data_IF_169036692244
#
_entry.id   IF_169036692244
#
_cell.length_a   1.000
_cell.length_b   1.000
_cell.length_c   1.000
_cell.angle_alpha   90.00
_cell.angle_beta   90.00
_cell.angle_gamma   90.00
#
_symmetry.space_group_name_H-M   'P 1'
#
loop_
_entity.id
_entity.type
_entity.pdbx_description
1 polymer ?
#
# COMPACT_ATOMS: atom_id res chain seq x y z
N UNK A 1 -9.03 -3.31 18.10
CA UNK A 1 -10.06 -2.42 17.73
C UNK A 1 -10.90 -3.32 16.85
N UNK A 2 -12.16 -2.55 16.97
CA UNK A 2 -13.13 -2.87 16.53
C UNK A 2 -13.46 -2.25 15.16
N UNK A 3 -13.12 -2.61 14.30
CA UNK A 3 -13.62 -1.75 12.76
C UNK A 3 -14.71 -2.76 11.94
N UNK A 4 -15.59 -1.94 11.08
CA UNK A 4 -16.71 -2.81 10.17
C UNK A 4 -15.79 -3.27 8.86
N UNK A 5 -14.89 -2.78 8.76
CA UNK A 5 -13.84 -2.69 7.58
C UNK A 5 -13.55 -4.44 7.46
N UNK A 6 -13.32 -4.85 8.67
CA UNK A 6 -12.70 -6.71 8.76
C UNK A 6 -13.87 -7.70 8.30
N UNK A 7 -15.53 -6.65 8.92
CA UNK A 7 -16.55 -8.01 8.32
C UNK A 7 -17.01 -7.47 6.97
N UNK A 8 -16.55 -6.64 6.41
CA UNK A 8 -17.24 -6.52 5.04
C UNK A 8 -17.25 -6.95 3.77
N UNK A 9 -16.31 -8.12 3.88
CA UNK A 9 -16.12 -9.39 3.34
C UNK A 9 -14.92 -9.34 2.15
N UNK A 10 -15.12 -10.15 0.96
CA UNK A 10 -13.57 -9.76 0.48
C UNK A 10 -13.36 -8.75 -0.52
N UNK A 11 -12.32 -8.52 -0.98
CA UNK A 11 -11.89 -7.60 -2.36
C UNK A 11 -12.58 -8.24 -3.33
N UNK A 12 -13.18 -7.72 -4.10
CA UNK A 12 -13.72 -8.28 -5.78
C UNK A 12 -12.73 -8.16 -6.63
N UNK A 13 -12.25 -9.10 -7.07
CA UNK A 13 -11.75 -8.79 -8.57
C UNK A 13 -12.33 -7.89 -9.75
N UNK A 14 -11.60 -7.11 -10.31
CA UNK A 14 -12.00 -6.08 -11.02
C UNK A 14 -11.45 -6.40 -12.70
N UNK A 15 -11.91 -5.83 -13.65
CA UNK A 15 -11.35 -6.09 -14.92
C UNK A 15 -10.16 -5.11 -15.14
N UNK A 16 -8.90 -5.30 -14.71
CA UNK A 16 -7.95 -4.59 -13.81
C UNK A 16 -6.80 -4.39 -15.55
N UNK A 17 -6.75 -3.43 -16.13
CA UNK A 17 -5.99 -3.26 -17.24
C UNK A 17 -5.16 -2.51 -16.82
N UNK A 18 -3.29 -2.69 -17.04
CA UNK A 18 -2.52 -1.67 -16.53
C UNK A 18 -1.79 -1.76 -18.01
N UNK A 19 -1.46 -0.45 -18.26
CA UNK A 19 -0.41 -0.89 -19.45
C UNK A 19 0.71 -1.19 -19.56
N UNK A 20 1.52 -2.08 -20.46
CA UNK A 20 2.53 -2.55 -20.17
C UNK A 20 3.81 -1.60 -20.96
N UNK A 21 4.14 -0.80 -20.45
CA UNK A 21 5.06 0.59 -20.44
C UNK A 21 6.55 0.44 -19.85
N UNK A 22 7.18 1.28 -20.53
CA UNK A 22 8.72 1.41 -19.60
C UNK A 22 8.38 2.42 -18.49
N UNK A 23 8.73 2.49 -17.41
CA UNK A 23 8.39 3.55 -16.74
C UNK A 23 9.86 4.43 -16.55
N UNK A 24 10.41 4.79 -17.34
CA UNK A 24 11.57 6.01 -17.61
C UNK A 24 10.89 7.02 -17.99
N UNK A 25 9.85 7.51 -17.85
CA UNK A 25 9.53 8.76 -18.14
C UNK A 25 8.16 9.36 -17.39
N UNK A 26 8.57 10.22 -16.25
CA UNK A 26 6.72 10.55 -15.69
C UNK A 26 5.53 10.33 -16.28
N UNK A 27 5.85 11.15 -17.61
CA UNK A 27 4.46 10.78 -18.40
C UNK A 27 3.70 9.05 -18.38
N UNK A 28 4.91 8.46 -19.25
CA UNK A 28 4.72 6.95 -18.59
C UNK A 28 4.39 6.25 -17.41
N UNK A 29 4.89 6.51 -16.81
CA UNK A 29 4.56 6.33 -14.93
C UNK A 29 3.10 6.67 -14.90
N UNK A 30 2.91 8.22 -14.90
CA UNK A 30 1.35 8.90 -14.40
C UNK A 30 0.50 7.99 -15.22
N UNK A 31 0.59 7.57 -16.70
CA UNK A 31 0.16 6.83 -17.39
C UNK A 31 -0.62 5.28 -16.64
N UNK A 32 0.56 4.94 -16.33
CA UNK A 32 0.47 3.43 -15.52
C UNK A 32 -0.25 3.76 -14.13
N UNK A 33 0.17 4.49 -13.18
CA UNK A 33 -0.20 4.90 -12.12
C UNK A 33 -1.95 5.20 -11.88
N UNK A 34 -1.91 5.96 -12.97
CA UNK A 34 -3.88 6.26 -13.15
C UNK A 34 -4.61 5.20 -13.17
N UNK A 35 -4.05 4.19 -14.57
CA UNK A 35 -4.91 2.80 -14.85
C UNK A 35 -4.70 2.32 -13.59
N UNK A 36 -4.13 1.94 -12.94
CA UNK A 36 -3.26 1.07 -11.55
C UNK A 36 -4.73 1.47 -10.84
N UNK A 37 -4.22 2.89 -10.12
CA UNK A 37 -5.56 3.65 -9.76
C UNK A 37 -6.51 3.45 -9.77
N UNK A 38 -7.30 3.86 -10.89
CA UNK A 38 -8.60 3.04 -10.73
C UNK A 38 -9.06 1.53 -10.37
N UNK A 39 -8.44 0.44 -10.78
CA UNK A 39 -8.39 -0.64 -10.21
C UNK A 39 -8.62 -0.86 -9.25
N UNK A 40 -7.58 -0.14 -7.95
CA UNK A 40 -7.67 0.26 -6.74
C UNK A 40 -9.14 0.40 -6.26
N UNK A 41 -9.65 1.51 -6.49
CA UNK A 41 -10.75 2.53 -6.53
C UNK A 41 -11.74 1.72 -7.21
N UNK A 42 -11.85 0.60 -8.15
CA UNK A 42 -13.14 -0.05 -8.22
C UNK A 42 -13.39 -1.14 -7.21
N UNK A 43 -12.14 -2.14 -7.07
CA UNK A 43 -11.44 -3.01 -5.97
C UNK A 43 -12.70 -2.45 -4.93
N UNK A 44 -12.14 -1.66 -3.58
CA UNK A 44 -11.91 -0.76 -2.71
C UNK A 44 -13.44 -0.57 -2.72
N UNK A 45 -13.89 -0.01 -3.39
CA UNK A 45 -15.10 1.39 -3.48
C UNK A 45 -16.66 0.40 -2.48
N UNK A 46 -16.55 -0.48 -2.71
CA UNK A 46 -17.81 -1.88 -2.80
C UNK A 46 -17.24 -2.15 -0.96
N UNK A 47 -15.96 -2.74 -0.96
CA UNK A 47 -16.04 -2.88 0.62
C UNK A 47 -16.09 -2.14 1.41
N UNK A 48 -15.08 -0.51 1.33
CA UNK A 48 -15.48 0.48 1.96
C UNK A 48 -17.43 0.55 2.13
N UNK A 49 -17.82 0.87 1.30
CA UNK A 49 -19.43 0.79 1.46
C UNK A 49 -20.11 -0.27 2.06
N UNK A 50 -19.08 -1.21 2.18
CA UNK A 50 -20.32 -2.13 2.89
C UNK A 50 -19.65 -1.99 4.81
N UNK A 51 -18.58 -1.53 4.97
CA UNK A 51 -17.91 -1.14 5.56
C UNK A 51 -18.99 -0.21 6.10
N UNK A 52 -20.08 0.43 5.65
CA UNK A 52 -20.79 1.92 6.27
C UNK A 52 -20.26 3.30 5.58
N UNK A 53 -19.06 3.24 5.08
CA UNK A 53 -18.33 4.52 5.04
C UNK A 53 -18.80 4.73 3.24
N UNK A 54 -19.10 6.26 2.85
CA UNK A 54 -18.99 6.11 2.31
C UNK A 54 -17.55 6.81 1.31
N UNK A 55 -17.16 5.99 0.41
CA UNK A 55 -15.94 5.87 -0.26
C UNK A 55 -15.49 7.58 -0.75
N UNK A 56 -14.64 7.91 -0.83
CA UNK A 56 -13.98 8.99 -1.25
C UNK A 56 -13.07 8.63 -1.96
N UNK A 57 -12.81 8.77 -3.33
CA UNK A 57 -12.07 8.50 -4.14
C UNK A 57 -10.49 9.42 -3.85
N UNK A 58 -9.36 8.91 -4.29
CA UNK A 58 -7.82 9.05 -3.77
C UNK A 58 -7.44 9.52 -5.52
N UNK A 59 -6.31 10.44 -5.26
CA UNK A 59 -5.59 10.87 -6.81
C UNK A 59 -4.18 10.45 -6.43
N UNK A 60 -3.69 10.29 -7.96
CA UNK A 60 -1.93 9.88 -7.81
C UNK A 60 -1.33 10.43 -8.20
N UNK A 61 -0.05 11.25 -8.28
CA UNK A 61 0.47 12.21 -8.71
C UNK A 61 2.27 11.43 -8.80
N UNK A 62 2.50 11.69 -10.36
CA UNK A 62 4.32 11.16 -10.49
C UNK A 62 4.93 12.40 -10.46
N UNK A 63 5.37 12.17 -9.11
CA UNK A 63 6.62 13.47 -8.59
C UNK A 63 8.18 13.54 -8.98
N UNK A 64 8.86 13.90 -8.56
CA UNK A 64 10.34 14.24 -8.58
C UNK A 64 10.59 14.48 -6.74
N UNK A 65 11.93 14.03 -6.56
CA UNK A 65 12.64 15.17 -5.39
C UNK A 65 12.13 16.76 -5.99
N UNK A 66 12.27 17.40 -4.72
CA UNK A 66 11.35 18.70 -4.52
C UNK A 66 10.44 19.19 -4.77
N UNK A 67 9.54 18.67 -5.63
CA UNK A 67 8.11 18.96 -6.10
C UNK A 67 6.98 19.29 -4.52
N UNK A 68 6.68 20.04 -4.62
CA UNK A 68 5.34 20.64 -3.89
C UNK A 68 3.86 19.72 -3.65
N UNK A 69 3.98 19.16 -2.60
CA UNK A 69 2.61 18.51 -2.67
C UNK A 69 1.59 19.40 -1.39
N UNK A 70 0.76 18.73 -1.45
CA UNK A 70 -0.07 18.99 0.02
C UNK A 70 0.28 18.96 1.05
N UNK A 71 1.20 17.62 1.23
CA UNK A 71 1.61 17.06 2.83
C UNK A 71 3.17 18.20 2.86
N UNK A 72 3.44 19.15 1.82
CA UNK A 72 4.78 19.48 2.07
C UNK A 72 5.95 19.18 1.15
N UNK A 73 7.11 19.06 1.09
CA UNK A 73 8.28 18.95 -0.11
C UNK A 73 8.27 17.06 -0.16
N UNK A 74 8.65 16.99 -1.39
CA UNK A 74 8.81 15.44 -1.71
C UNK A 74 10.09 15.81 -1.60
N UNK A 75 10.70 14.84 -0.15
CA UNK A 75 11.82 14.81 0.18
C UNK A 75 12.45 13.56 -0.96
N UNK A 76 14.35 13.95 -0.39
CA UNK A 76 15.05 12.77 -1.08
C UNK A 76 14.70 11.52 -0.85
N UNK A 77 14.48 11.31 0.24
CA UNK A 77 14.25 9.71 0.61
C UNK A 77 12.75 9.16 1.13
N UNK A 78 11.73 10.09 0.25
CA UNK A 78 10.64 9.96 0.05
C UNK A 78 10.56 9.27 -1.57
N UNK A 79 10.40 7.75 -1.42
CA UNK A 79 9.24 6.91 -2.72
C UNK A 79 8.24 6.83 -3.10
N UNK A 80 7.43 6.83 -2.22
CA UNK A 80 5.85 7.35 -2.49
C UNK A 80 5.54 7.29 -1.06
N UNK A 81 3.94 8.10 -0.89
CA UNK A 81 3.51 8.09 0.35
C UNK A 81 2.13 8.62 -0.04
N UNK A 82 1.20 7.87 0.60
CA UNK A 82 -0.01 9.02 1.12
C UNK A 82 -0.14 9.91 1.64
N UNK A 83 -0.68 11.07 0.67
CA UNK A 83 -0.72 12.48 1.69
C UNK A 83 -3.00 12.22 2.14
N UNK A 84 -2.75 12.58 3.77
CA UNK A 84 -4.25 12.82 3.92
C UNK A 84 -5.02 13.85 3.72
N UNK A 85 -3.84 15.06 3.53
CA UNK A 85 -4.88 16.48 3.25
C UNK A 85 -5.23 16.21 2.27
N UNK A 86 -5.09 15.98 0.86
CA UNK A 86 -5.49 15.92 -0.33
C UNK A 86 -6.17 14.83 -0.82
N UNK A 87 -5.89 13.35 0.12
CA UNK A 87 -6.03 11.82 -0.21
C UNK A 87 -5.23 11.60 -1.79
N UNK A 88 -4.26 12.11 -1.57
CA UNK A 88 -3.08 12.04 -3.10
C UNK A 88 -1.83 11.04 -2.58
N UNK A 89 -1.83 10.11 -3.53
CA UNK A 89 -0.61 9.47 -3.70
C UNK A 89 0.81 9.73 -4.37
N UNK A 90 1.95 10.26 -3.97
CA UNK A 90 2.54 10.76 -4.75
C UNK A 90 3.94 9.58 -4.61
N UNK A 91 4.14 9.25 -5.84
CA UNK A 91 5.27 8.46 -6.88
C UNK A 91 6.49 9.25 -6.82
N UNK A 92 7.98 9.05 -6.75
CA UNK A 92 9.21 9.10 -7.26
C UNK A 92 9.15 8.75 -9.02
N UNK A 93 8.71 9.21 -10.16
CA UNK A 93 8.97 8.49 -11.20
C UNK A 93 10.38 8.30 -11.89
N UNK A 94 11.52 9.37 -10.59
CA UNK A 94 12.75 9.34 -11.32
C UNK A 94 13.43 7.96 -10.88
N UNK A 95 12.83 7.17 -9.90
CA UNK A 95 13.40 5.72 -9.11
C UNK A 95 12.54 4.53 -9.24
N UNK A 96 11.55 4.97 -10.30
CA UNK A 96 10.79 4.15 -10.96
C UNK A 96 11.59 3.91 -12.46
N UNK A 97 12.16 5.12 -12.60
CA UNK A 97 13.21 4.95 -13.71
C UNK A 97 14.22 4.06 -13.60
N UNK A 98 15.00 4.08 -12.52
CA UNK A 98 15.76 3.40 -12.08
C UNK A 98 15.76 1.71 -11.81
N UNK A 99 14.30 1.70 -11.07
CA UNK A 99 13.98 0.51 -11.03
C UNK A 99 13.83 -0.81 -12.57
N UNK A 100 13.49 -0.06 -13.51
CA UNK A 100 13.73 -0.65 -14.93
C UNK A 100 15.39 -1.38 -15.43
N UNK A 101 16.53 -0.59 -14.41
CA UNK A 101 17.87 -0.94 -14.66
C UNK A 101 17.67 -2.55 -13.70
N UNK A 102 16.85 -2.69 -13.18
CA UNK A 102 16.61 -4.38 -12.16
C UNK A 102 15.92 -5.27 -13.14
N UNK A 103 15.00 -4.49 -14.54
CA UNK A 103 13.85 -5.67 -15.15
C UNK A 103 12.78 -4.94 -14.82
N UNK A 104 12.31 -4.79 -16.41
CA UNK A 104 10.38 -4.01 -16.32
C UNK A 104 9.57 -5.17 -15.44
N UNK A 105 9.92 -6.48 -15.14
CA UNK A 105 9.27 -6.97 -14.62
C UNK A 105 9.02 -6.39 -12.72
N UNK A 106 10.33 -6.82 -12.55
CA UNK A 106 10.29 -6.44 -11.14
C UNK A 106 10.04 -4.52 -10.98
N UNK A 107 10.41 -3.07 -12.05
CA UNK A 107 9.45 -1.95 -11.96
C UNK A 107 8.38 -2.06 -11.50
N UNK A 108 8.03 -3.00 -12.83
CA UNK A 108 6.49 -3.11 -12.50
C UNK A 108 5.73 -3.59 -11.28
N UNK A 109 6.60 -4.52 -10.85
CA UNK A 109 5.49 -5.56 -9.49
C UNK A 109 6.02 -4.42 -8.19
N UNK A 110 7.61 -3.84 -7.89
CA UNK A 110 7.69 -2.93 -7.05
C UNK A 110 6.26 -1.86 -7.65
N UNK A 111 6.29 -1.25 -8.43
CA UNK A 111 5.20 -0.27 -8.27
C UNK A 111 3.50 -0.61 -7.95
N UNK A 112 3.37 -2.00 -8.58
CA UNK A 112 1.83 -2.50 -7.83
C UNK A 112 1.84 -2.76 -6.55
N UNK A 113 2.96 -2.98 -6.00
CA UNK A 113 2.68 -3.25 -4.39
C UNK A 113 3.35 -1.92 -3.62
N UNK A 114 3.80 -0.96 -3.82
CA UNK A 114 4.21 0.15 -3.24
C UNK A 114 2.69 0.34 -3.46
N UNK A 115 2.16 0.92 -4.33
CA UNK A 115 1.04 1.76 -4.95
C UNK A 115 -0.07 0.95 -4.14
N UNK A 116 -0.40 -0.21 -3.93
CA UNK A 116 -1.22 -1.38 -3.15
C UNK A 116 -1.22 -0.71 -2.18
N UNK A 117 -0.19 -0.67 -1.23
CA UNK A 117 0.30 -0.53 0.18
C UNK A 117 -0.39 0.75 0.39
N UNK A 118 -0.12 1.87 -0.32
CA UNK A 118 -0.47 3.31 -0.31
C UNK A 118 -1.41 3.87 -0.41
N UNK A 119 -2.32 2.75 -1.46
CA UNK A 119 -3.75 2.85 -1.45
C UNK A 119 -4.36 2.00 0.00
N UNK A 120 -3.51 1.53 0.71
CA UNK A 120 -3.91 0.80 1.79
C UNK A 120 -4.15 1.73 2.80
N UNK A 121 -3.15 2.89 2.90
CA UNK A 121 -3.71 3.80 3.81
C UNK A 121 -4.69 5.02 3.56
N UNK A 122 -5.24 4.77 2.45
CA UNK A 122 -5.98 5.88 2.15
C UNK A 122 -7.17 4.89 2.57
N UNK A 123 -7.54 3.56 2.70
CA UNK A 123 -8.50 3.25 3.09
C UNK A 123 -8.65 3.04 4.46
N UNK A 124 -7.54 3.03 5.43
CA UNK A 124 -6.86 3.07 6.64
C UNK A 124 -7.54 4.55 7.14
N UNK A 125 -7.47 5.61 6.40
CA UNK A 125 -8.10 6.93 6.55
C UNK A 125 -9.50 6.97 6.28
N UNK A 126 -10.30 6.15 5.31
CA UNK A 126 -11.86 5.96 4.86
C UNK A 126 -12.42 5.32 5.76
N UNK A 127 -11.84 4.71 6.88
CA UNK A 127 -12.70 3.59 7.68
C UNK A 127 -12.43 3.99 9.12
N UNK A 128 -11.21 5.13 9.37
CA UNK A 128 -11.34 5.48 10.40
C UNK A 128 -10.33 5.22 11.24
N UNK A 129 -9.39 3.88 10.25
CA UNK A 129 -8.32 3.45 11.48
C UNK A 129 -6.77 4.59 11.44
N UNK A 130 -6.91 5.55 10.65
CA UNK A 130 -5.47 6.79 10.95
C UNK A 130 -6.19 7.32 12.05
N UNK A 131 -6.98 7.82 12.56
CA UNK A 131 -7.41 8.23 13.88
C UNK A 131 -6.90 7.33 14.71
N UNK A 132 -7.79 6.08 14.35
CA UNK A 132 -7.19 5.55 15.64
C UNK A 132 -5.31 5.23 15.95
N UNK A 133 -4.96 4.99 15.20
CA UNK A 133 -3.47 4.89 15.16
C UNK A 133 -3.20 6.34 15.82
N UNK A 134 -3.46 7.39 15.28
CA UNK A 134 -3.29 9.05 16.25
C UNK A 134 -3.24 8.87 17.82
N UNK A 135 -4.78 8.45 18.16
CA UNK A 135 -4.79 8.45 19.30
C UNK A 135 -4.02 7.48 20.01
N UNK A 136 -3.58 6.08 19.34
CA UNK A 136 -2.86 5.41 20.08
C UNK A 136 -1.03 6.02 20.07
N UNK A 137 -0.93 6.62 19.34
CA UNK A 137 0.17 7.62 19.18
C UNK A 137 0.61 8.76 19.80
N UNK A 138 -0.53 9.06 20.41
CA UNK A 138 -0.67 10.59 21.10
C UNK A 138 -0.66 9.44 22.73
N UNK A 139 -0.94 8.01 22.82
CA UNK A 139 -1.16 7.55 24.43
C UNK A 139 0.70 7.25 24.73
N UNK A 140 1.63 7.52 23.71
CA UNK A 140 3.03 6.95 24.09
C UNK A 140 4.18 7.87 23.74
N UNK A 141 5.03 7.35 23.90
CA UNK A 141 6.39 8.33 23.83
C UNK A 141 7.35 7.87 23.42
N UNK A 142 8.82 8.14 22.75
CA UNK A 142 9.99 7.67 22.52
C UNK A 142 9.96 6.29 21.89
N UNK A 143 10.36 5.35 22.21
CA UNK A 143 10.32 4.38 21.11
C UNK A 143 9.18 3.65 20.96
N UNK A 144 8.29 3.55 22.19
CA UNK A 144 6.88 2.89 22.21
C UNK A 144 6.00 3.93 20.92
N UNK A 145 6.16 4.58 20.35
CA UNK A 145 5.70 5.15 19.07
C UNK A 145 5.56 3.97 17.89
N UNK A 146 6.99 3.50 18.11
CA UNK A 146 7.14 2.17 16.81
C UNK A 146 6.50 1.25 16.82
N UNK A 147 5.70 0.55 18.11
CA UNK A 147 4.07 -0.26 17.69
C UNK A 147 2.93 0.02 17.14
N UNK A 148 2.48 1.15 17.26
CA UNK A 148 1.21 1.91 16.87
C UNK A 148 1.71 2.14 15.05
N UNK A 149 3.26 2.34 15.02
CA UNK A 149 3.45 2.82 13.29
C UNK A 149 3.19 1.46 13.19
N UNK A 150 4.19 0.75 13.43
CA UNK A 150 4.13 -1.06 12.88
C UNK A 150 2.83 -1.53 12.77
N UNK A 151 2.22 -1.49 13.22
CA UNK A 151 0.58 -1.64 13.05
C UNK A 151 -0.16 -1.25 11.98
N UNK A 152 0.54 0.24 11.86
CA UNK A 152 -0.16 1.32 10.91
C UNK A 152 0.09 0.61 9.34
N UNK A 153 1.25 0.51 9.39
CA UNK A 153 2.27 0.07 8.17
C UNK A 153 1.64 -1.47 7.61
N UNK A 154 1.72 -2.86 8.75
CA UNK A 154 1.44 -3.97 8.48
C UNK A 154 0.10 -4.15 7.85
N UNK A 155 -0.66 -3.11 8.56
CA UNK A 155 -2.09 -3.38 7.74
C UNK A 155 -2.39 -2.68 6.29
N UNK A 156 -1.42 -1.70 6.33
CA UNK A 156 -1.47 -1.04 4.77
C UNK A 156 -0.81 -2.12 4.17
N UNK A 157 0.33 -3.39 4.00
CA UNK A 157 0.59 -3.65 3.23
C UNK A 157 -0.45 -4.64 2.93
N UNK A 158 -1.06 -5.27 4.04
CA UNK A 158 -1.90 -6.21 4.36
C UNK A 158 -3.10 -6.10 3.32
N UNK A 159 -3.55 -4.76 3.22
CA UNK A 159 -4.62 -4.61 2.64
C UNK A 159 -4.13 -4.26 1.09
N UNK A 160 -3.17 -3.70 0.98
CA UNK A 160 -2.60 -4.13 -0.62
C UNK A 160 -2.54 -5.36 -1.23
N UNK A 161 -2.18 -6.36 -0.17
CA UNK A 161 -2.14 -7.73 -0.54
C UNK A 161 -3.32 -8.38 -0.68
N UNK A 162 -3.88 -8.03 0.12
CA UNK A 162 -6.04 -8.33 -0.26
C UNK A 162 -6.21 -7.96 -1.42
N UNK A 163 -5.43 -7.36 -2.10
CA UNK A 163 -6.15 -6.59 -3.17
C UNK A 163 -5.24 -7.28 -4.30
N UNK A 164 -4.29 -7.25 -4.32
CA UNK A 164 -3.35 -7.93 -5.40
C UNK A 164 -3.68 -10.05 -5.55
N UNK A 165 -4.31 -10.28 -3.98
CA UNK A 165 -4.47 -11.87 -4.25
C UNK A 165 -5.75 -11.77 -4.81
N UNK A 166 -7.15 -11.37 -4.36
CA UNK A 166 -7.97 -11.06 -5.52
C UNK A 166 -8.18 -10.71 -6.91
N UNK A 167 -6.97 -10.10 -7.34
CA UNK A 167 -6.52 -8.88 -8.35
C UNK A 167 -5.57 -9.98 -9.38
N UNK A 168 -5.16 -11.30 -8.42
CA UNK A 168 -4.04 -11.62 -9.06
C UNK A 168 -3.86 -12.27 -10.97
N UNK A 169 -5.13 -12.91 -11.36
CA UNK A 169 -5.50 -13.14 -12.85
C UNK A 169 -5.46 -11.69 -13.23
N UNK A 170 -6.36 -10.66 -13.34
CA UNK A 170 -6.25 -9.65 -14.18
C UNK A 170 -4.85 -8.75 -14.20
N UNK A 171 -4.07 -9.08 -13.63
CA UNK A 171 -2.86 -8.50 -12.97
C UNK A 171 -1.65 -9.28 -13.60
N UNK A 172 -1.92 -10.58 -14.29
CA UNK A 172 -0.91 -11.02 -14.71
C UNK A 172 0.20 -11.78 -13.24
N UNK A 173 -0.37 -11.78 -11.87
CA UNK A 173 0.58 -11.86 -10.91
C UNK A 173 0.70 -13.61 -10.78
N UNK A 174 1.83 -14.32 -11.76
CA UNK A 174 2.72 -15.22 -12.16
C UNK A 174 3.46 -15.16 -12.27
N UNK A 175 3.95 -16.77 -12.39
CA UNK A 175 5.65 -17.12 -12.36
C UNK A 175 6.42 -16.00 -11.86
N UNK A 176 7.53 -14.98 -12.65
CA UNK A 176 8.32 -14.39 -12.49
C UNK A 176 7.93 -13.02 -11.63
N UNK A 177 6.63 -12.68 -11.87
CA UNK A 177 5.63 -11.41 -11.49
C UNK A 177 5.30 -12.02 -10.35
N UNK A 178 4.88 -12.74 -10.07
CA UNK A 178 4.39 -13.67 -8.48
C UNK A 178 5.72 -13.65 -7.71
N UNK A 179 6.69 -14.25 -8.04
CA UNK A 179 8.24 -14.13 -7.81
C UNK A 179 8.56 -12.68 -7.09
N UNK A 180 8.62 -11.87 -7.82
CA UNK A 180 8.24 -10.28 -7.25
C UNK A 180 7.66 -9.58 -6.40
N UNK A 181 6.37 -10.08 -6.72
CA UNK A 181 5.74 -10.01 -5.42
C UNK A 181 6.18 -10.54 -4.18
N UNK A 182 6.30 -11.44 -4.36
CA UNK A 182 6.61 -11.91 -2.88
C UNK A 182 8.28 -11.68 -2.44
N UNK A 183 8.97 -11.00 -3.17
CA UNK A 183 10.39 -10.67 -2.78
C UNK A 183 9.94 -9.24 -2.34
N UNK A 184 8.95 -8.25 -3.16
CA UNK A 184 8.28 -6.90 -2.36
C UNK A 184 8.15 -6.92 -0.96
N UNK A 185 6.82 -8.10 -1.01
CA UNK A 185 5.58 -8.34 0.49
C UNK A 185 6.70 -8.80 1.57
N UNK A 186 7.84 -9.21 1.48
CA UNK A 186 8.82 -9.54 2.60
C UNK A 186 9.53 -7.96 2.66
N UNK A 187 9.49 -7.15 1.99
CA UNK A 187 10.36 -6.00 2.82
C UNK A 187 9.80 -5.60 3.63
N UNK A 188 10.76 -5.16 4.74
CA UNK A 188 10.50 -4.53 6.32
C UNK A 188 11.63 -4.04 6.43
N UNK A 189 12.25 -3.76 7.72
CA UNK A 189 13.14 -3.29 8.70
C UNK A 189 14.27 -4.16 8.33
N UNK A 190 15.45 -4.12 7.53
CA UNK A 190 16.02 -4.73 7.61
C UNK A 190 17.80 -4.55 8.59
N UNK A 191 18.14 -5.08 9.22
CA UNK A 191 19.48 -4.01 9.87
C UNK A 191 20.17 -3.83 8.78
N UNK A 192 21.06 -2.63 8.69
CA UNK A 192 21.55 -1.69 9.88
C UNK A 192 19.99 -0.56 9.81
N UNK A 193 18.84 -0.77 9.05
CA UNK A 193 17.64 0.09 9.27
C UNK A 193 17.61 0.96 10.58
N UNK A 194 17.97 2.12 10.81
CA UNK A 194 17.59 3.34 11.91
C UNK A 194 15.84 3.52 12.22
N UNK A 195 15.26 3.34 11.44
CA UNK A 195 13.57 3.36 11.48
C UNK A 195 13.28 1.64 11.65
N UNK A 196 12.37 1.44 12.94
CA UNK A 196 11.88 0.25 12.53
C UNK A 196 10.20 0.37 12.99
N UNK A 197 9.81 0.89 11.80
CA UNK A 197 8.35 1.43 11.55
C UNK A 197 7.60 0.93 10.81
N UNK A 198 8.21 -0.24 9.95
CA UNK A 198 7.30 -1.34 8.83
C UNK A 198 6.96 -2.56 9.29
N UNK A 199 8.21 -2.83 10.37
CA UNK A 199 8.00 -4.23 10.93
C UNK A 199 9.06 -5.27 10.35
N UNK A 200 9.03 -6.51 10.74
CA UNK A 200 10.11 -7.26 10.70
C UNK A 200 9.90 -7.88 8.86
N UNK A 201 10.87 -8.17 7.99
CA UNK A 201 10.35 -9.07 6.67
C UNK A 201 9.68 -10.39 7.30
N UNK A 202 9.80 -11.16 8.15
CA UNK A 202 8.62 -12.18 8.30
C UNK A 202 7.29 -11.99 8.85
N UNK A 203 7.44 -10.60 9.48
CA UNK A 203 5.79 -10.19 9.60
C UNK A 203 5.47 -9.59 8.56
N UNK A 204 5.75 -8.97 7.94
CA UNK A 204 5.48 -8.48 6.29
C UNK A 204 4.70 -9.55 5.47
N UNK A 205 5.70 -10.71 5.69
CA UNK A 205 5.64 -12.30 4.36
C UNK A 205 4.19 -12.79 5.44
N UNK A 206 4.26 -12.60 6.36
CA UNK A 206 3.10 -13.65 7.23
C UNK A 206 1.45 -12.69 7.09
N UNK A 207 2.17 -11.03 7.12
CA UNK A 207 0.45 -10.46 6.69
C UNK A 207 -0.05 -10.35 5.59
N UNK A 208 0.84 -10.25 4.87
CA UNK A 208 0.92 -10.14 2.96
C UNK A 208 0.03 -11.53 2.78
N UNK A 209 0.82 -12.36 2.77
CA UNK A 209 0.05 -14.30 2.65
C UNK A 209 -1.06 -14.68 3.26
N UNK A 210 -1.23 -14.11 4.45
CA UNK A 210 -2.67 -14.11 4.63
C UNK A 210 -3.54 -13.50 4.64
N UNK A 211 -2.96 -12.33 3.70
CA UNK A 211 -4.22 -11.46 3.25
C UNK A 211 -4.80 -11.50 1.39
N UNK A 212 -3.25 -12.26 0.65
CA UNK A 212 -3.45 -12.45 -0.63
C UNK A 212 -3.82 -13.77 -0.56
N UNK A 213 -4.06 -14.64 0.35
CA UNK A 213 -4.59 -15.85 0.21
C UNK A 213 -6.48 -15.74 0.65
N UNK A 214 -6.78 -14.70 1.35
CA UNK A 214 -8.06 -14.29 2.26
C UNK A 214 -8.61 -13.79 1.22
N UNK A 215 -7.90 -12.81 0.44
CA UNK A 215 -8.69 -11.62 -0.76
C UNK A 215 -9.69 -10.98 0.35
N UNK A 216 -9.01 -10.30 1.50
CA UNK A 216 -10.18 -9.88 2.40
C UNK A 216 -9.36 -9.13 3.42
N UNK A 217 -10.10 -7.93 4.10
CA UNK A 217 -9.25 -6.83 4.95
C UNK A 217 -9.68 -7.88 6.68
N UNK A 218 -10.58 -8.80 6.49
CA UNK A 218 -10.47 -9.32 7.90
C UNK A 218 -9.40 -10.02 7.94
N UNK A 219 -8.11 -10.28 7.56
CA UNK A 219 -7.13 -11.19 7.88
C UNK A 219 -6.02 -9.95 8.34
N UNK A 220 -6.24 -8.55 7.97
CA UNK A 220 -5.97 -7.46 8.08
C UNK A 220 -5.56 -6.75 9.47
N UNK A 221 -6.33 -7.30 11.15
CA UNK A 221 -6.39 -6.61 11.90
C UNK A 221 -5.40 -6.76 12.71
N UNK A 222 -4.27 -5.78 12.18
CA UNK A 222 -3.19 -6.15 12.72
C UNK A 222 -2.76 -5.79 14.36
N UNK A 223 -4.34 -4.73 14.68
CA UNK A 223 -4.58 -3.92 15.97
C UNK A 223 -5.14 -5.00 17.29
N UNK A 224 -5.49 -6.31 17.22
CA UNK A 224 -6.02 -7.21 17.74
C UNK A 224 -4.65 -8.15 17.93
N UNK A 225 -3.83 -7.96 17.32
CA UNK A 225 -2.65 -9.69 17.39
C UNK A 225 -1.77 -9.18 18.52
N UNK A 226 -0.89 -9.95 19.39
CA UNK A 226 -0.54 -10.29 20.43
C UNK A 226 0.58 -9.10 20.34
N UNK A 227 1.62 -9.14 18.67
CA UNK A 227 2.32 -8.70 18.20
C UNK A 227 2.08 -8.06 17.12
N UNK A 228 2.47 -7.04 16.54
CA UNK A 228 2.43 -6.96 15.02
C UNK A 228 3.54 -7.25 13.71
N UNK A 229 4.71 -6.70 14.46
CA UNK A 229 6.29 -7.18 13.64
C UNK A 229 7.03 -7.11 14.78
#
# INVERSE_FOLDING_TARGET
MRNRIYSAGQVPAVACVVPDVVLRSQKAVQRYLNAFQDCLQRAWKPVVVRAGVRFRPSAVYAVRQGSKTACGTFAEKDHAYYCPADSGIYFDWEELGQWEDYGHVAAQVYTLVTMAHEFGHHVQELVGISTYYDDRWGEVAGSAHLEPMRRHELQASCFGSAFLGANQTPLDLYGARYEAYLSEASYGDHPPATARDHGSPQSNTEWAAAAFTAMSPAACNTWVAPRAG
#
